data_IF_336959544265
#
_entry.id   IF_336959544265
#
_cell.length_a   1.000
_cell.length_b   1.000
_cell.length_c   1.000
_cell.angle_alpha   90.00
_cell.angle_beta   90.00
_cell.angle_gamma   90.00
#
_symmetry.space_group_name_H-M   'P 1'
#
loop_
_entity.id
_entity.type
_entity.pdbx_description
1 polymer ?
#
# COMPACT_ATOMS: atom_id res chain seq x y z
N UNK A 1 38.02 -9.87 10.45
CA UNK A 1 37.28 -8.08 10.33
C UNK A 1 36.93 -8.33 9.19
N UNK A 2 35.55 -8.42 8.77
CA UNK A 2 35.10 -7.76 7.58
C UNK A 2 34.45 -6.67 7.50
N UNK A 3 35.15 -6.39 6.01
CA UNK A 3 34.96 -5.21 5.87
C UNK A 3 33.63 -4.70 5.87
N UNK A 4 33.22 -3.42 6.37
CA UNK A 4 31.84 -3.36 5.71
C UNK A 4 31.80 -2.81 4.21
N UNK A 5 31.06 -3.68 3.66
CA UNK A 5 30.80 -3.28 2.27
C UNK A 5 30.46 -2.39 1.96
N UNK A 6 31.11 -1.80 0.58
CA UNK A 6 31.34 -0.02 0.43
C UNK A 6 30.41 0.19 -0.33
N UNK A 7 29.91 1.36 -0.74
CA UNK A 7 28.68 2.08 -1.03
C UNK A 7 28.35 1.69 -2.85
N UNK A 8 29.32 1.62 -3.25
CA UNK A 8 29.13 0.83 -4.35
C UNK A 8 28.41 -0.39 -4.52
N UNK A 9 28.79 -1.29 -3.48
CA UNK A 9 28.44 -2.84 -3.77
C UNK A 9 26.77 -2.53 -2.86
N UNK A 10 26.23 -1.84 -1.93
CA UNK A 10 24.67 -1.83 -1.82
C UNK A 10 24.02 -0.60 -2.83
N UNK A 11 24.45 -0.30 -3.61
CA UNK A 11 23.85 0.46 -4.74
C UNK A 11 23.88 -0.49 -6.39
N UNK A 12 24.66 -1.82 -6.25
CA UNK A 12 24.51 -2.93 -7.10
C UNK A 12 23.63 -3.56 -6.50
N UNK A 13 23.47 -3.91 -5.19
CA UNK A 13 22.76 -4.85 -4.48
C UNK A 13 21.13 -4.43 -4.41
N UNK A 14 20.83 -3.04 -4.89
CA UNK A 14 19.37 -2.54 -4.97
C UNK A 14 18.94 -2.35 -6.31
N UNK A 15 20.01 -2.24 -6.85
CA UNK A 15 19.46 -2.13 -8.69
C UNK A 15 19.40 -4.13 -9.43
N UNK A 16 19.83 -5.05 -8.56
CA UNK A 16 19.44 -5.81 -8.23
C UNK A 16 18.12 -6.02 -7.97
N UNK A 17 17.74 -5.72 -6.80
CA UNK A 17 16.85 -5.57 -6.19
C UNK A 17 15.47 -5.42 -6.74
N UNK A 18 15.87 -3.72 -7.44
CA UNK A 18 14.74 -3.14 -8.42
C UNK A 18 14.60 -3.95 -9.61
N UNK A 19 15.70 -5.10 -10.25
CA UNK A 19 15.66 -5.65 -11.65
C UNK A 19 14.69 -6.68 -11.56
N UNK A 20 14.93 -7.72 -10.07
CA UNK A 20 14.51 -8.44 -9.77
C UNK A 20 12.50 -8.49 -9.88
N UNK A 21 12.42 -7.12 -9.37
CA UNK A 21 11.43 -6.79 -9.20
C UNK A 21 10.61 -6.49 -10.25
N UNK A 22 10.99 -5.72 -10.92
CA UNK A 22 10.59 -5.60 -12.45
C UNK A 22 10.41 -6.29 -13.47
N UNK A 23 10.88 -7.34 -12.94
CA UNK A 23 10.93 -8.88 -13.90
C UNK A 23 9.42 -10.14 -13.59
N UNK A 24 9.24 -9.82 -12.53
CA UNK A 24 8.43 -10.73 -11.53
C UNK A 24 6.93 -9.59 -10.88
N UNK A 25 5.97 -10.93 -11.60
CA UNK A 25 4.76 -10.40 -11.32
C UNK A 25 4.26 -10.27 -10.30
N UNK A 26 3.35 -9.52 -9.47
CA UNK A 26 2.83 -10.20 -8.12
C UNK A 26 1.55 -10.39 -8.33
N UNK A 27 0.64 -10.60 -9.33
CA UNK A 27 -0.61 -10.72 -10.06
C UNK A 27 -1.43 -11.64 -9.03
N UNK A 28 -0.75 -12.73 -8.44
CA UNK A 28 -1.28 -14.08 -7.95
C UNK A 28 -1.69 -13.15 -6.61
N UNK A 29 -0.56 -12.70 -5.71
CA UNK A 29 -0.79 -12.06 -4.31
C UNK A 29 -2.08 -10.64 -4.51
N UNK A 30 -1.85 -9.80 -5.56
CA UNK A 30 -2.80 -8.90 -5.67
C UNK A 30 -4.14 -9.56 -5.69
N UNK A 31 -4.53 -10.86 -6.25
CA UNK A 31 -5.42 -11.70 -6.61
C UNK A 31 -6.23 -12.37 -5.62
N UNK A 32 -5.35 -12.60 -4.78
CA UNK A 32 -5.43 -13.04 -3.00
C UNK A 32 -5.91 -12.15 -2.30
N UNK A 33 -5.23 -10.96 -2.54
CA UNK A 33 -5.47 -9.33 -1.77
C UNK A 33 -7.29 -9.03 -2.10
N UNK A 34 -7.29 -8.90 -2.93
CA UNK A 34 -8.18 -8.01 -3.93
C UNK A 34 -9.51 -8.25 -2.83
N UNK A 35 -9.96 -9.86 -2.81
CA UNK A 35 -11.61 -10.30 -2.24
C UNK A 35 -11.49 -9.72 -0.88
N UNK A 36 -10.60 -9.98 0.38
CA UNK A 36 -10.07 -9.66 1.30
C UNK A 36 -10.68 -8.04 1.54
N UNK A 37 -9.64 -7.06 0.66
CA UNK A 37 -9.52 -6.03 0.78
C UNK A 37 -11.20 -5.87 0.30
N UNK A 38 -11.68 -5.89 -0.70
CA UNK A 38 -12.90 -4.66 -0.73
C UNK A 38 -14.07 -5.27 0.07
N UNK A 39 -14.36 -6.52 0.58
CA UNK A 39 -15.18 -7.23 1.66
C UNK A 39 -14.98 -6.33 3.16
N UNK A 40 -13.40 -5.45 3.32
CA UNK A 40 -13.05 -4.95 4.33
C UNK A 40 -13.89 -3.55 4.32
N UNK A 41 -13.52 -3.06 2.88
CA UNK A 41 -13.94 -1.62 2.40
C UNK A 41 -15.65 -1.63 2.68
N UNK A 42 -16.09 -2.65 2.31
CA UNK A 42 -17.64 -2.69 2.36
C UNK A 42 -18.12 -2.56 4.03
N UNK A 43 -17.37 -3.41 4.77
CA UNK A 43 -17.80 -3.64 6.45
C UNK A 43 -17.48 -1.91 7.12
N UNK A 44 -16.31 -0.77 6.18
CA UNK A 44 -15.89 0.28 6.31
C UNK A 44 -17.49 1.03 5.82
N UNK A 45 -18.67 0.58 5.06
CA UNK A 45 -19.56 1.56 4.55
C UNK A 45 -18.95 1.84 3.31
N UNK A 46 -18.45 1.60 3.14
CA UNK A 46 -18.38 1.70 1.09
C UNK A 46 -19.36 0.06 0.02
N UNK A 47 -20.43 1.39 -0.19
CA UNK A 47 -21.68 0.37 -0.32
C UNK A 47 -21.49 0.44 -2.45
N UNK A 48 -20.99 1.42 -3.11
CA UNK A 48 -20.58 1.60 -4.12
C UNK A 48 -20.30 2.94 -4.49
N UNK A 49 -20.01 3.38 -5.58
CA UNK A 49 -18.93 5.06 -6.21
C UNK A 49 -18.47 4.76 -6.83
N UNK A 50 -17.34 6.06 -6.93
CA UNK A 50 -16.23 5.95 -7.86
C UNK A 50 -15.08 5.96 -7.16
N UNK A 51 -14.47 4.38 -7.73
CA UNK A 51 -13.46 4.15 -7.36
C UNK A 51 -12.10 4.35 -7.99
N UNK A 52 -10.71 4.53 -7.53
CA UNK A 52 -9.49 5.02 -8.18
C UNK A 52 -8.55 3.46 -7.42
N UNK A 53 -8.02 3.04 -8.38
CA UNK A 53 -7.06 2.30 -7.89
C UNK A 53 -5.72 2.16 -8.56
N UNK A 54 -4.72 2.92 -8.20
CA UNK A 54 -3.41 2.64 -8.35
C UNK A 54 -2.32 2.19 -8.02
N UNK A 55 -1.72 1.99 -9.27
CA UNK A 55 -0.25 1.38 -8.83
C UNK A 55 0.35 -0.06 -9.36
N UNK A 56 1.26 -0.89 -8.67
CA UNK A 56 1.56 -1.85 -8.97
C UNK A 56 0.08 -2.91 -8.83
N UNK A 57 0.00 -3.70 -10.27
CA UNK A 57 -1.25 -4.85 -9.78
C UNK A 57 -2.35 -3.84 -9.97
N UNK A 58 -2.70 -2.59 -10.19
CA UNK A 58 -3.87 -1.84 -10.14
C UNK A 58 -5.05 -3.01 -11.02
N UNK A 59 -5.11 -2.92 -11.64
CA UNK A 59 -6.28 -3.78 -12.82
C UNK A 59 -6.23 -5.20 -11.94
N UNK A 60 -5.43 -5.67 -11.27
CA UNK A 60 -5.77 -7.18 -11.08
C UNK A 60 -6.53 -6.65 -9.38
N UNK A 61 -6.25 -5.15 -8.44
CA UNK A 61 -6.60 -5.32 -7.21
C UNK A 61 -8.28 -4.55 -7.68
N UNK A 62 -8.38 -4.29 -8.95
CA UNK A 62 -9.62 -3.83 -8.82
C UNK A 62 -10.64 -5.07 -9.60
N UNK A 63 -9.75 -5.93 -9.59
CA UNK A 63 -10.86 -7.01 -10.58
C UNK A 63 -11.31 -6.97 -12.49
N UNK A 64 -10.25 -6.18 -12.94
CA UNK A 64 -10.79 -5.90 -14.34
C UNK A 64 -10.33 -7.36 -15.03
N UNK A 65 -10.80 -7.86 -15.65
CA UNK A 65 -10.65 -8.99 -16.28
C UNK A 65 -9.78 -8.44 -17.80
N UNK A 66 -8.54 -9.36 -17.74
CA UNK A 66 -7.35 -9.07 -18.96
C UNK A 66 -6.84 -7.81 -18.98
N UNK A 67 -6.84 -7.34 -18.16
CA UNK A 67 -5.75 -6.12 -17.92
C UNK A 67 -4.43 -6.78 -17.86
N UNK A 68 -4.00 -5.61 -19.21
CA UNK A 68 -2.26 -6.16 -18.58
C UNK A 68 -1.91 -5.28 -17.70
N UNK A 69 -1.25 -5.73 -16.83
CA UNK A 69 -0.72 -5.25 -15.74
C UNK A 69 0.98 -4.01 -16.21
N UNK A 70 0.62 -3.08 -15.81
CA UNK A 70 1.79 -2.01 -15.77
C UNK A 70 2.84 -2.17 -14.09
N UNK A 71 3.99 -1.99 -13.96
CA UNK A 71 4.51 -1.24 -13.13
C UNK A 71 3.79 -0.44 -12.45
N UNK A 72 3.52 1.16 -13.00
CA UNK A 72 2.54 2.00 -12.48
C UNK A 72 1.36 2.10 -13.51
N UNK A 73 -0.04 2.09 -12.80
CA UNK A 73 -0.95 1.79 -13.98
C UNK A 73 -2.28 2.94 -12.67
N UNK A 74 -3.60 3.14 -13.40
CA UNK A 74 -3.99 4.02 -12.73
C UNK A 74 -5.11 3.82 -13.42
N UNK A 75 -6.27 2.91 -12.83
CA UNK A 75 -7.59 2.81 -13.04
C UNK A 75 -8.82 3.14 -12.22
N UNK A 76 -9.42 4.21 -13.19
CA UNK A 76 -10.41 4.50 -12.23
C UNK A 76 -11.59 4.29 -12.66
N UNK A 77 -12.79 3.47 -11.88
CA UNK A 77 -13.84 2.37 -12.36
C UNK A 77 -14.96 3.24 -11.45
N UNK A 78 -16.64 3.16 -11.59
CA UNK A 78 -17.52 2.93 -10.86
C UNK A 78 -18.12 1.15 -10.68
N UNK A 79 -18.01 1.54 -8.95
CA UNK A 79 -18.99 0.05 -8.48
C UNK A 79 -19.85 0.33 -7.98
N UNK A 80 -21.15 -0.40 -8.80
CA UNK A 80 -22.41 -0.44 -8.67
C UNK A 80 -23.00 -1.50 -7.52
N UNK A 81 -23.77 -1.48 -6.55
CA UNK A 81 -23.64 -2.88 -5.99
C UNK A 81 -24.69 -4.04 -6.86
N UNK A 82 -24.40 -5.09 -6.83
CA UNK A 82 -25.02 -6.51 -7.53
C UNK A 82 -26.46 -5.98 -7.37
N UNK A 83 -27.31 -6.07 -8.57
CA UNK A 83 -28.92 -5.75 -8.80
C UNK A 83 -29.23 -4.35 -8.47
N UNK A 84 -28.37 -3.46 -8.45
CA UNK A 84 -28.39 -2.13 -8.41
C UNK A 84 -28.79 -1.55 -9.84
N UNK A 85 -29.49 -0.20 -10.23
CA UNK A 85 -29.58 -0.21 -11.69
C UNK A 85 -28.12 0.67 -12.26
N UNK A 86 -27.65 -0.38 -13.07
CA UNK A 86 -26.59 0.17 -14.13
C UNK A 86 -26.85 1.64 -15.04
N UNK A 87 -25.93 2.28 -14.64
CA UNK A 87 -25.90 3.65 -15.41
C UNK A 87 -24.51 3.85 -16.65
N UNK A 88 -25.30 3.66 -17.92
CA UNK A 88 -24.37 3.18 -18.95
C UNK A 88 -22.93 4.67 -19.93
N UNK A 89 -23.59 5.60 -18.98
CA UNK A 89 -23.39 6.80 -19.75
C UNK A 89 -22.48 7.13 -18.72
N UNK A 90 -21.98 6.94 -17.06
CA UNK A 90 -20.88 7.52 -16.23
C UNK A 90 -19.57 7.16 -17.08
N UNK A 91 -18.72 8.48 -16.94
CA UNK A 91 -17.55 8.43 -17.61
C UNK A 91 -16.45 8.77 -16.20
N UNK A 92 -15.83 7.72 -15.70
CA UNK A 92 -15.57 8.07 -14.29
C UNK A 92 -13.84 8.37 -13.99
N UNK A 93 -13.56 9.54 -13.35
CA UNK A 93 -12.59 10.57 -13.16
C UNK A 93 -12.97 11.32 -13.89
N UNK A 94 -14.00 11.77 -14.62
CA UNK A 94 -14.63 12.97 -15.69
C UNK A 94 -15.21 14.24 -14.64
N UNK A 95 -15.36 14.71 -13.45
CA UNK A 95 -15.16 15.70 -12.25
C UNK A 95 -13.89 16.18 -12.73
N UNK A 96 -13.87 17.24 -12.33
CA UNK A 96 -12.65 18.52 -12.01
C UNK A 96 -11.99 17.79 -10.47
N UNK A 97 -10.74 17.11 -10.75
CA UNK A 97 -10.26 16.45 -9.76
C UNK A 97 -9.40 16.96 -8.19
N UNK A 98 -9.47 16.36 -7.28
CA UNK A 98 -9.44 16.54 -5.55
C UNK A 98 -10.79 16.64 -5.38
N UNK A 99 -10.63 15.59 -4.51
CA UNK A 99 -12.26 14.73 -3.94
C UNK A 99 -13.46 14.07 -4.27
N UNK A 100 -12.60 13.61 -5.56
CA UNK A 100 -13.80 12.82 -6.83
C UNK A 100 -13.83 11.38 -6.56
N UNK A 101 -13.35 10.50 -5.32
CA UNK A 101 -13.15 9.45 -5.27
C UNK A 101 -14.18 8.47 -3.99
N UNK A 102 -14.98 7.75 -3.71
CA UNK A 102 -15.47 7.31 -2.41
C UNK A 102 -14.38 6.18 -1.55
N UNK A 103 -13.70 5.82 -2.99
CA UNK A 103 -12.49 4.86 -2.74
C UNK A 103 -11.03 5.15 -3.33
N UNK A 104 -9.98 5.46 -2.77
CA UNK A 104 -8.65 5.09 -3.63
C UNK A 104 -8.19 3.82 -2.98
N UNK A 105 -7.52 3.16 -3.87
CA UNK A 105 -6.09 1.69 -3.23
C UNK A 105 -5.36 2.22 -4.38
N UNK A 106 -4.51 2.63 -3.18
CA UNK A 106 -2.89 2.50 -4.14
C UNK A 106 -1.82 1.47 -3.35
N UNK A 107 -1.37 0.75 -4.34
CA UNK A 107 -0.32 -0.20 -4.21
C UNK A 107 1.26 0.68 -4.87
N UNK A 108 1.82 1.18 -3.58
CA UNK A 108 3.07 2.58 -3.96
C UNK A 108 3.82 1.23 -4.48
N UNK A 109 4.81 2.41 -5.67
CA UNK A 109 6.07 1.06 -5.89
C UNK A 109 6.70 1.11 -5.00
N UNK A 110 7.63 -0.19 -5.51
CA UNK A 110 8.73 -0.86 -4.77
C UNK A 110 8.37 -0.98 -3.29
N UNK A 111 7.40 -1.47 -2.92
CA UNK A 111 6.56 -1.71 -1.43
C UNK A 111 7.25 -2.74 -0.78
N UNK A 112 7.73 -4.03 -1.61
CA UNK A 112 8.41 -4.93 -1.33
C UNK A 112 9.68 -5.27 -1.83
N UNK A 113 10.27 -4.27 -1.97
CA UNK A 113 11.88 -4.47 -2.32
C UNK A 113 12.91 -4.02 -1.17
N UNK A 114 13.85 -4.81 -0.87
CA UNK A 114 14.68 -4.76 0.04
C UNK A 114 15.26 -3.46 -0.33
N UNK A 115 15.83 -2.28 0.13
CA UNK A 115 16.61 -1.39 -0.16
C UNK A 115 18.13 -1.23 0.88
N UNK A 116 18.94 -1.51 0.38
CA UNK A 116 20.42 -1.13 1.62
C UNK A 116 20.99 0.13 1.33
N UNK A 117 20.88 0.71 0.63
CA UNK A 117 21.40 2.29 0.19
C UNK A 117 20.86 3.25 1.21
N UNK A 118 20.88 3.60 2.33
CA UNK A 118 20.33 4.53 3.36
C UNK A 118 19.78 5.68 2.37
N UNK A 119 20.11 6.60 1.34
CA UNK A 119 20.05 7.16 0.85
C UNK A 119 19.07 7.11 -0.09
N UNK A 120 18.47 6.25 -0.83
CA UNK A 120 17.57 5.17 -1.31
C UNK A 120 16.21 4.80 -0.50
N UNK A 121 16.59 4.66 0.57
CA UNK A 121 15.83 3.92 1.63
C UNK A 121 14.66 4.70 2.28
N UNK A 122 15.46 6.14 2.53
CA UNK A 122 15.48 7.31 3.54
C UNK A 122 14.16 8.28 1.50
N UNK A 123 14.86 8.15 0.67
CA UNK A 123 14.09 8.54 -0.08
C UNK A 123 12.91 8.14 -0.42
N UNK A 124 12.61 6.76 -0.71
CA UNK A 124 11.63 5.65 -0.86
C UNK A 124 10.58 6.00 0.54
N UNK A 125 10.94 6.37 1.13
CA UNK A 125 10.13 6.86 2.45
C UNK A 125 8.89 7.98 2.42
N UNK A 126 10.43 9.01 2.11
CA UNK A 126 9.84 10.38 1.66
C UNK A 126 8.50 10.24 0.49
N UNK A 127 9.00 9.46 -0.43
CA UNK A 127 7.76 9.56 -1.41
C UNK A 127 7.07 8.72 -1.02
N UNK A 128 6.98 7.65 -0.12
CA UNK A 128 5.43 6.75 -0.23
C UNK A 128 5.06 7.28 0.79
N UNK A 129 5.30 8.47 1.50
CA UNK A 129 4.44 9.30 2.73
C UNK A 129 3.62 10.47 1.78
N UNK A 130 4.35 10.90 0.24
CA UNK A 130 3.63 11.64 -0.33
C UNK A 130 2.39 10.97 -1.11
N UNK A 131 2.75 9.63 -2.02
CA UNK A 131 1.96 9.15 -2.37
C UNK A 131 0.70 8.82 -1.67
N UNK A 132 1.08 8.68 -0.27
CA UNK A 132 0.08 8.34 0.76
C UNK A 132 -0.78 9.82 0.54
N UNK A 133 -0.48 10.51 1.07
CA UNK A 133 -0.85 12.09 0.79
C UNK A 133 -1.87 12.53 -0.07
N UNK A 134 -1.37 12.04 -1.03
CA UNK A 134 -1.82 12.19 -2.76
C UNK A 134 -2.95 11.77 -2.82
N UNK A 135 -3.20 10.53 -2.78
CA UNK A 135 -4.37 9.38 -2.44
C UNK A 135 -5.63 9.58 -1.74
N UNK A 136 -5.00 10.43 -0.51
CA UNK A 136 -6.29 10.95 0.49
C UNK A 136 -6.57 12.03 -0.14
N UNK A 137 -6.07 12.82 -0.70
CA UNK A 137 -6.01 14.29 -1.74
C UNK A 137 -7.39 13.99 -3.05
N UNK A 138 -6.75 12.65 -2.77
CA UNK A 138 -7.98 12.34 -4.60
C UNK A 138 -9.46 11.80 -3.78
N UNK A 139 -8.99 10.96 -2.77
CA UNK A 139 -10.45 10.56 -1.94
C UNK A 139 -11.35 11.42 -1.56
N UNK A 140 -12.63 11.75 -1.41
CA UNK A 140 -13.43 12.93 -0.92
C UNK A 140 -13.28 12.68 0.35
N UNK A 141 -13.58 13.49 1.64
CA UNK A 141 -14.04 14.01 2.49
C UNK A 141 -14.77 12.72 2.98
N UNK A 142 -14.32 12.27 4.01
CA UNK A 142 -15.12 10.64 4.24
C UNK A 142 -14.77 9.75 3.39
N UNK A 143 -13.90 9.14 2.37
CA UNK A 143 -13.98 8.62 1.67
C UNK A 143 -12.55 7.84 1.82
N UNK A 144 -12.74 6.32 2.29
CA UNK A 144 -11.73 5.59 2.47
C UNK A 144 -10.62 5.25 1.64
N UNK A 145 -9.41 5.11 1.87
CA UNK A 145 -8.11 4.94 1.50
C UNK A 145 -7.26 3.80 2.06
N UNK A 146 -6.86 2.80 0.73
CA UNK A 146 -6.30 1.52 1.09
C UNK A 146 -4.89 1.44 0.63
N UNK A 147 -3.70 1.84 1.48
CA UNK A 147 -2.07 1.66 0.86
C UNK A 147 -1.19 0.60 0.75
N UNK A 148 -1.06 -0.29 -0.07
CA UNK A 148 0.54 -1.27 -0.20
C UNK A 148 1.34 -0.07 0.31
N UNK A 149 1.93 -0.45 0.70
CA UNK A 149 3.83 0.35 1.11
C UNK A 149 4.68 -0.81 1.84
N UNK A 150 6.01 -0.04 1.76
CA UNK A 150 7.10 -1.32 2.11
C UNK A 150 6.98 -0.36 3.78
N UNK A 151 7.13 -1.70 4.62
CA UNK A 151 7.05 -1.47 6.35
C UNK A 151 7.90 -0.37 6.94
N UNK A 152 8.45 0.31 5.97
CA UNK A 152 9.79 1.00 6.59
C UNK A 152 8.46 2.66 7.00
N UNK A 153 7.30 2.70 6.48
CA UNK A 153 6.86 3.96 6.33
C UNK A 153 6.40 3.81 7.65
N UNK A 154 5.89 2.65 8.50
CA UNK A 154 5.31 2.44 9.35
C UNK A 154 6.53 2.24 10.89
N UNK A 155 7.48 2.03 10.24
CA UNK A 155 8.75 1.60 11.15
C UNK A 155 9.75 2.91 11.42
N UNK A 156 9.56 3.77 10.49
CA UNK A 156 11.08 4.57 10.24
C UNK A 156 10.54 5.58 11.55
N UNK A 157 11.86 6.07 12.28
CA UNK A 157 12.43 6.49 13.52
C UNK A 157 11.99 7.36 13.97
N UNK A 158 11.80 8.40 12.96
CA UNK A 158 11.40 9.84 12.57
C UNK A 158 9.62 10.05 11.93
N UNK A 159 9.12 10.44 12.73
CA UNK A 159 7.90 10.25 13.27
C UNK A 159 7.11 11.62 12.03
N UNK A 160 8.04 12.25 11.51
CA UNK A 160 7.82 13.54 10.67
C UNK A 160 6.61 12.99 9.21
N UNK A 161 7.31 12.12 8.29
CA UNK A 161 6.48 11.64 7.18
C UNK A 161 4.95 10.96 8.02
N UNK A 162 4.58 10.18 8.90
CA UNK A 162 3.25 9.89 9.67
C UNK A 162 2.99 11.01 10.17
N UNK A 163 3.58 11.90 10.41
CA UNK A 163 2.53 13.23 10.98
C UNK A 163 2.01 13.61 9.95
N UNK A 164 2.41 13.87 8.41
CA UNK A 164 2.54 14.41 7.33
C UNK A 164 0.83 13.72 6.72
N UNK A 165 1.10 12.87 6.95
CA UNK A 165 0.02 11.33 6.38
C UNK A 165 -1.11 12.05 7.31
N UNK A 166 -1.16 12.02 8.61
CA UNK A 166 -2.06 12.24 9.81
C UNK A 166 -3.27 13.71 9.47
N UNK A 167 -2.10 14.58 8.87
CA UNK A 167 -2.83 15.97 8.37
C UNK A 167 -4.14 15.55 7.21
N UNK A 168 -3.99 14.44 6.30
CA UNK A 168 -4.72 14.69 5.45
C UNK A 168 -5.88 13.08 5.56
N UNK A 169 -5.22 12.00 6.43
CA UNK A 169 -6.34 11.05 6.50
C UNK A 169 -5.93 10.69 8.26
N UNK A 170 -6.88 10.00 8.57
CA UNK A 170 -7.34 9.39 9.83
C UNK A 170 -7.30 8.23 9.65
N UNK A 171 -5.79 7.42 10.40
CA UNK A 171 -5.70 5.97 10.46
C UNK A 171 -6.21 5.24 11.31
N UNK A 172 -7.21 4.25 10.43
CA UNK A 172 -8.34 3.27 10.81
C UNK A 172 -7.47 1.65 11.16
N UNK A 173 -6.24 1.85 10.43
CA UNK A 173 -5.31 0.16 10.86
C UNK A 173 -4.69 -0.19 10.11
N UNK A 174 -3.85 -1.32 10.33
CA UNK A 174 -3.07 -1.86 8.98
C UNK A 174 -2.80 -3.66 9.22
N UNK A 175 -2.42 -3.99 8.28
CA UNK A 175 -1.69 -5.66 8.17
C UNK A 175 -0.61 -5.58 7.42
N UNK A 176 -0.33 -5.76 8.72
CA UNK A 176 1.65 -6.68 7.88
C UNK A 176 1.86 -7.57 7.22
N UNK A 177 2.19 -7.74 6.59
CA UNK A 177 1.89 -8.66 5.41
C UNK A 177 3.83 -9.41 5.33
N UNK A 178 3.78 -11.09 5.38
CA UNK A 178 4.87 -11.71 5.35
C UNK A 178 6.12 -11.13 4.12
N UNK A 179 7.10 -11.21 4.10
CA UNK A 179 8.42 -10.92 2.97
C UNK A 179 8.23 -11.61 2.53
N UNK A 180 8.71 -11.61 1.17
CA UNK A 180 7.94 -12.35 -0.24
C UNK A 180 6.73 -12.70 -0.77
N UNK A 181 5.81 -12.25 0.23
CA UNK A 181 4.10 -12.49 -0.28
C UNK A 181 3.52 -11.92 -1.80
N UNK A 182 3.97 -10.63 -2.05
CA UNK A 182 3.71 -10.14 -3.24
C UNK A 182 4.64 -10.76 -4.48
N UNK A 183 6.36 -10.86 -3.77
CA UNK A 183 7.08 -11.79 -4.90
C UNK A 183 8.21 -12.19 -3.95
N UNK A 184 8.49 -13.72 -4.34
CA UNK A 184 8.99 -14.00 -2.99
C UNK A 184 10.47 -14.19 -4.12
N UNK A 185 11.43 -13.65 -3.39
CA UNK A 185 12.63 -13.29 -4.17
C UNK A 185 13.66 -12.88 -2.96
N UNK A 186 14.96 -14.20 -2.80
CA UNK A 186 15.11 -14.21 -1.78
C UNK A 186 16.21 -13.22 -1.34
N UNK A 187 16.14 -12.12 -0.17
CA UNK A 187 17.39 -11.49 -0.22
C UNK A 187 16.94 -10.15 -0.37
N UNK A 188 16.07 -10.17 -1.17
CA UNK A 188 15.57 -8.68 -2.51
C UNK A 188 13.83 -8.28 -1.94
N UNK A 189 13.00 -9.22 -1.71
CA UNK A 189 12.13 -9.29 -0.95
C UNK A 189 11.74 -8.23 0.54
N UNK A 190 10.51 -7.78 1.00
CA UNK A 190 10.59 -7.21 2.18
C UNK A 190 9.02 -7.02 2.75
N UNK A 191 9.09 -6.66 3.77
CA UNK A 191 7.68 -6.60 4.04
C UNK A 191 6.47 -5.29 4.20
N UNK A 192 5.72 -5.89 3.34
CA UNK A 192 4.66 -4.88 3.13
C UNK A 192 3.29 -4.68 4.42
N UNK A 193 3.42 -3.14 4.19
CA UNK A 193 2.05 -3.16 5.25
C UNK A 193 0.77 -2.99 3.96
N UNK A 194 -0.16 -3.27 4.74
CA UNK A 194 -1.74 -2.76 4.15
C UNK A 194 -2.05 -1.79 4.78
N UNK A 195 -2.07 -0.44 4.65
CA UNK A 195 -3.15 0.29 5.86
C UNK A 195 -4.18 0.69 5.08
N UNK A 196 -5.02 1.42 5.88
CA UNK A 196 -6.90 1.48 5.65
C UNK A 196 -6.37 2.98 6.90
N UNK A 197 -7.48 4.20 6.02
CA UNK A 197 -7.39 5.53 6.53
C UNK A 197 -8.93 5.79 5.40
N UNK A 198 -9.57 6.99 7.09
CA UNK A 198 -10.39 7.71 6.15
C UNK A 198 -9.63 9.39 5.73
N UNK A 199 -10.15 9.55 4.86
CA UNK A 199 -9.74 10.63 3.95
C UNK A 199 -10.48 12.07 4.87
N UNK A 200 -9.64 13.09 5.76
CA UNK A 200 -10.02 13.71 6.47
C UNK A 200 -10.63 15.07 6.18
N UNK A 201 -11.91 15.34 6.90
CA UNK A 201 -12.47 16.64 6.57
C UNK A 201 -12.01 17.78 7.45
N UNK A 202 -11.97 19.02 7.79
CA UNK A 202 -11.33 19.66 8.49
C UNK A 202 -12.08 19.99 9.29
N UNK A 203 -12.18 20.26 10.51
CA UNK A 203 -11.00 19.59 11.37
C UNK A 203 -11.33 18.57 12.23
N UNK A 204 -10.66 17.11 12.57
CA UNK A 204 -9.71 15.98 12.97
C UNK A 204 -9.81 14.69 12.46
N UNK A 205 -7.96 14.81 12.41
CA UNK A 205 -8.16 13.46 12.46
C UNK A 205 -7.79 13.03 13.67
N UNK A 206 -8.28 12.47 14.64
CA UNK A 206 -8.04 11.46 15.78
C UNK A 206 -7.37 10.96 15.44
N UNK A 207 -5.70 11.42 15.14
CA UNK A 207 -4.89 10.15 15.03
C UNK A 207 -4.39 9.50 16.07
N UNK A 208 -4.73 7.91 15.78
CA UNK A 208 -4.25 7.19 17.14
C UNK A 208 -3.00 7.21 17.45
N UNK A 209 -2.69 8.24 18.32
CA UNK A 209 -1.00 7.51 18.81
C UNK A 209 -0.02 6.80 18.45
N UNK A 210 -1.01 5.20 18.11
CA UNK A 210 0.01 4.10 17.77
C UNK A 210 0.22 4.02 16.39
N UNK A 211 0.02 4.64 15.84
CA UNK A 211 0.28 5.26 13.98
C UNK A 211 1.40 6.29 14.07
N UNK A 212 1.54 7.60 14.94
CA UNK A 212 2.47 8.48 14.83
C UNK A 212 3.98 7.62 15.45
N UNK A 213 3.58 7.08 16.34
CA UNK A 213 5.12 6.75 17.23
C UNK A 213 5.70 5.21 17.32
N UNK A 214 6.74 5.00 17.33
CA UNK A 214 7.26 3.50 17.44
C UNK A 214 7.96 3.51 18.92
N UNK A 215 8.78 1.91 18.90
CA UNK A 215 8.91 1.26 20.08
C UNK A 215 10.50 0.75 19.74
N UNK A 216 11.27 0.20 20.34
CA UNK A 216 12.30 -0.27 20.06
C UNK A 216 11.72 -1.87 20.43
N UNK A 217 11.86 -2.68 20.14
CA UNK A 217 11.54 -4.55 20.64
C UNK A 217 12.68 -5.01 20.42
N UNK A 218 13.39 -5.72 21.43
CA UNK A 218 14.15 -6.64 21.60
C UNK A 218 14.23 -8.08 21.05
N UNK A 219 14.83 -8.91 19.98
CA UNK A 219 14.67 -9.63 19.24
C UNK A 219 15.86 -10.46 19.88
N UNK A 220 15.78 -12.05 19.03
CA UNK A 220 16.90 -13.07 18.74
C UNK A 220 17.56 -12.42 17.27
N UNK A 221 18.86 -11.79 16.92
CA UNK A 221 19.42 -11.41 16.54
C UNK A 221 19.23 -9.86 16.51
N UNK A 222 18.81 -8.76 17.39
CA UNK A 222 18.89 -7.37 17.48
C UNK A 222 17.55 -7.01 18.36
N UNK A 223 18.05 -5.44 18.01
CA UNK A 223 16.69 -4.53 18.40
C UNK A 223 16.56 -3.95 17.23
N UNK A 224 15.09 -4.00 16.98
CA UNK A 224 14.77 -3.54 15.54
C UNK A 224 13.52 -2.26 16.40
N UNK A 225 13.15 -1.42 15.12
CA UNK A 225 12.14 -0.51 15.32
C UNK A 225 10.94 -1.33 14.86
N UNK A 226 9.96 -0.90 16.09
CA UNK A 226 8.42 -1.57 15.39
C UNK A 226 7.47 -0.07 15.92
N UNK A 227 6.63 -0.05 14.29
CA UNK A 227 5.63 0.94 14.76
C UNK A 227 4.69 0.40 16.01
N UNK A 228 4.38 1.44 16.85
CA UNK A 228 3.34 1.12 17.93
C UNK A 228 2.10 0.35 17.85
N UNK A 229 1.37 0.96 16.52
CA UNK A 229 0.36 0.46 16.34
C UNK A 229 0.56 -1.67 16.01
N UNK A 230 1.24 -1.80 15.77
CA UNK A 230 2.15 -3.35 15.62
C UNK A 230 2.52 -4.03 17.06
N UNK A 231 2.75 -3.26 17.39
CA UNK A 231 3.18 -3.39 19.28
C UNK A 231 2.14 -4.10 19.71
N UNK A 232 0.94 -2.93 19.77
CA UNK A 232 -0.58 -3.10 20.73
C UNK A 232 -1.08 -4.02 19.57
N UNK A 233 -1.07 -4.30 18.25
CA UNK A 233 -2.18 -4.89 17.49
C UNK A 233 -1.03 -6.25 16.72
N UNK A 234 -0.79 -7.34 17.48
CA UNK A 234 0.27 -8.33 17.13
C UNK A 234 -0.34 -9.49 16.74
N UNK A 235 -1.86 -9.41 15.98
CA UNK A 235 -2.56 -10.02 15.32
C UNK A 235 -2.56 -9.58 14.39
N UNK A 236 -2.21 -8.25 14.12
CA UNK A 236 -2.57 -7.76 12.80
C UNK A 236 -1.29 -8.02 11.81
N UNK A 237 -0.06 -8.36 12.62
CA UNK A 237 1.40 -9.19 11.35
C UNK A 237 0.69 -10.64 11.04
N UNK A 238 0.95 -10.65 10.16
CA UNK A 238 0.87 -11.93 9.70
C UNK A 238 1.84 -13.17 9.52
N UNK A 239 2.34 -13.28 10.13
CA UNK A 239 3.61 -14.17 10.92
C UNK A 239 4.20 -13.92 12.00
N UNK A 240 5.35 -14.35 12.00
CA UNK A 240 6.60 -13.88 13.07
C UNK A 240 7.59 -12.45 12.62
N UNK A 241 7.73 -11.72 13.53
CA UNK A 241 8.88 -10.85 13.27
C UNK A 241 9.92 -11.22 13.50
N UNK A 242 11.14 -11.06 12.63
CA UNK A 242 12.08 -11.78 13.11
C UNK A 242 13.14 -10.24 12.28
N UNK A 243 14.90 -11.10 13.10
CA UNK A 243 15.46 -10.02 12.70
C UNK A 243 16.40 -10.38 11.54
N UNK A 244 16.08 -10.00 10.61
CA UNK A 244 17.11 -10.21 9.03
C UNK A 244 18.44 -9.48 9.09
N UNK A 245 19.48 -10.34 9.54
CA UNK A 245 20.92 -9.58 10.12
C UNK A 245 21.36 -9.01 8.51
N UNK A 246 21.68 -7.67 8.57
CA UNK A 246 21.98 -7.45 7.66
C UNK A 246 23.44 -6.88 7.64
N UNK A 247 24.17 -7.47 6.30
CA UNK A 247 25.62 -7.01 6.32
C UNK A 247 26.34 -5.51 6.13
N UNK A 248 24.71 -5.04 5.91
CA UNK A 248 24.82 -3.32 5.51
C UNK A 248 24.85 -2.35 6.56
N UNK A 249 24.75 -2.77 7.54
CA UNK A 249 24.44 -1.30 8.22
C UNK A 249 23.43 -2.64 9.69
N UNK A 250 22.46 -1.34 10.22
CA UNK A 250 21.47 -2.04 11.52
C UNK A 250 20.67 -3.03 11.00
N UNK A 251 20.26 -4.42 11.71
CA UNK A 251 19.47 -5.15 11.19
C UNK A 251 18.25 -4.67 11.12
N UNK A 252 17.63 -5.41 9.98
CA UNK A 252 16.01 -4.81 9.35
C UNK A 252 15.41 -5.94 10.16
N UNK A 253 14.06 -5.44 10.54
CA UNK A 253 12.85 -6.14 10.66
C UNK A 253 12.43 -6.91 9.27
N UNK A 254 12.02 -8.36 9.37
CA UNK A 254 11.60 -9.48 8.48
C UNK A 254 10.45 -10.04 8.90
N UNK A 255 9.31 -10.47 8.21
CA UNK A 255 7.92 -11.01 8.76
C UNK A 255 8.55 -13.00 8.05
N UNK A 256 8.03 -13.44 9.01
CA UNK A 256 8.53 -15.36 8.36
C UNK A 256 6.82 -15.16 8.13
N UNK A 257 5.99 -15.82 7.35
CA UNK A 257 4.65 -15.92 7.77
C UNK A 257 4.93 -16.98 6.81
N UNK A 258 3.25 -18.01 6.61
CA UNK A 258 3.36 -19.79 6.18
C UNK A 258 2.17 -18.95 4.88
N UNK A 259 2.79 -19.50 3.82
CA UNK A 259 2.02 -18.82 2.34
C UNK A 259 0.72 -20.01 2.34
N UNK A 260 0.63 -21.12 2.93
CA UNK A 260 -0.59 -21.91 3.02
C UNK A 260 -1.68 -21.44 4.17
N UNK A 261 -1.28 -20.54 4.91
CA UNK A 261 -2.90 -20.16 5.58
C UNK A 261 -2.76 -18.28 5.57
N UNK A 262 -1.87 -17.87 4.55
CA UNK A 262 -2.24 -16.27 4.06
C UNK A 262 -3.18 -16.09 4.07
N UNK A 263 -4.17 -16.96 3.13
CA UNK A 263 -5.73 -16.05 2.50
C UNK A 263 -6.62 -16.18 3.97
N UNK A 264 -6.55 -17.44 5.02
CA UNK A 264 -7.30 -17.30 6.43
C UNK A 264 -6.57 -16.19 6.81
N UNK A 265 -5.28 -16.35 6.87
CA UNK A 265 -5.10 -14.84 7.94
C UNK A 265 -5.23 -13.62 7.63
N UNK A 266 -5.28 -13.06 5.94
CA UNK A 266 -5.45 -11.90 5.67
C UNK A 266 -6.97 -11.28 5.77
N UNK A 267 -7.54 -12.40 5.72
CA UNK A 267 -8.98 -12.08 5.74
C UNK A 267 -9.58 -12.12 7.33
N UNK A 268 -8.89 -12.84 8.03
CA UNK A 268 -9.02 -12.67 9.38
C UNK A 268 -8.86 -11.08 9.93
N UNK A 269 -7.12 -10.79 9.74
CA UNK A 269 -6.68 -9.54 9.97
C UNK A 269 -7.61 -8.42 9.55
N UNK A 270 -8.02 -8.82 8.68
CA UNK A 270 -8.55 -7.34 7.76
C UNK A 270 -9.83 -7.25 8.33
N UNK A 271 -10.87 -8.25 8.72
CA UNK A 271 -12.06 -7.93 9.44
C UNK A 271 -11.96 -7.93 10.40
N UNK A 272 -10.73 -7.95 11.60
CA UNK A 272 -10.65 -7.87 12.77
C UNK A 272 -10.24 -6.12 12.95
N UNK A 273 -9.34 -5.42 11.59
CA UNK A 273 -9.30 -4.20 11.44
C UNK A 273 -10.52 -3.04 11.41
N UNK A 274 -11.66 -4.51 10.17
CA UNK A 274 -12.64 -3.52 10.40
C UNK A 274 -13.68 -3.18 11.31
N UNK A 275 -14.05 -4.83 12.12
CA UNK A 275 -14.50 -4.55 13.27
C UNK A 275 -14.43 -3.62 14.17
N UNK A 276 -12.73 -3.02 14.75
CA UNK A 276 -12.17 -2.51 15.51
C UNK A 276 -12.86 -0.73 14.67
N UNK A 277 -12.09 -0.61 13.72
CA UNK A 277 -12.87 0.79 13.12
C UNK A 277 -14.38 1.01 13.17
N UNK A 278 -15.28 -0.32 12.97
CA UNK A 278 -16.47 0.22 13.27
C UNK A 278 -16.80 0.52 14.48
N UNK A 279 -16.20 -0.28 15.46
CA UNK A 279 -16.47 -0.25 16.83
C UNK A 279 -16.14 1.10 17.53
N UNK A 280 -15.26 1.73 16.88
CA UNK A 280 -14.29 3.55 17.60
C UNK A 280 -15.37 3.92 16.35
N UNK A 281 -16.28 4.09 15.72
CA UNK A 281 -17.00 4.70 14.79
C UNK A 281 -16.22 5.66 13.81
N UNK A 282 -15.15 4.85 13.41
CA UNK A 282 -14.05 5.40 12.13
C UNK A 282 -14.82 5.00 11.03
N UNK A 283 -15.85 5.00 9.98
CA UNK A 283 -16.43 4.58 8.92
C UNK A 283 -16.61 5.53 7.92
N UNK A 284 -16.44 4.80 6.67
CA UNK A 284 -16.59 6.27 5.57
C UNK A 284 -17.96 6.79 6.26
N UNK A 285 -18.25 8.41 5.87
CA UNK A 285 -19.72 8.84 5.81
C UNK A 285 -20.50 8.35 4.21
N UNK A 286 -21.69 7.92 4.40
CA UNK A 286 -22.46 7.24 4.02
C UNK A 286 -22.45 8.10 2.70
N UNK A 287 -22.43 7.58 1.32
CA UNK A 287 -23.20 8.68 0.31
C UNK A 287 -24.59 8.70 0.46
N UNK A 288 -25.13 9.76 0.32
CA UNK A 288 -26.46 9.71 0.87
C UNK A 288 -27.57 9.30 0.02
N UNK A 289 -28.34 8.57 0.81
CA UNK A 289 -29.82 8.09 0.48
C UNK A 289 -30.16 6.92 1.11
N UNK A 290 -30.95 7.17 2.68
CA UNK A 290 -31.00 5.81 3.75
C UNK A 290 -31.69 4.52 2.82
N UNK A 291 -32.04 4.55 1.98
CA UNK A 291 -32.95 3.64 0.81
C UNK A 291 -32.99 2.41 0.11
N UNK A 292 -31.51 1.79 0.33
CA UNK A 292 -30.83 0.86 0.01
C UNK A 292 -29.93 0.23 0.87
N UNK A 293 -30.75 -0.65 1.58
CA UNK A 293 -29.97 -2.17 2.44
C UNK A 293 -29.43 -2.93 1.14
N UNK A 294 -28.31 -2.55 0.74
CA UNK A 294 -27.74 -3.63 -0.68
C UNK A 294 -27.81 -5.32 0.04
N UNK A 295 -28.34 -6.01 -0.72
CA UNK A 295 -27.58 -7.31 -0.04
C UNK A 295 -26.84 -7.93 -0.39
N UNK A 296 -25.91 -9.27 0.75
CA UNK A 296 -24.97 -10.00 0.32
C UNK A 296 -24.34 -9.61 -0.77
N UNK A 297 -22.64 -8.78 -0.67
CA UNK A 297 -21.49 -8.78 -1.04
C UNK A 297 -21.03 -9.25 -2.45
N UNK A 298 -21.40 -8.29 -2.92
CA UNK A 298 -20.60 -7.85 -4.36
C UNK A 298 -21.00 -6.28 -5.31
N UNK A 299 -20.12 -6.03 -6.14
CA UNK A 299 -20.37 -5.03 -7.33
C UNK A 299 -19.96 -6.03 -8.83
N UNK A 300 -20.95 -4.56 -9.43
CA UNK A 300 -20.58 -4.73 -11.04
C UNK A 300 -19.50 -3.67 -11.15
N UNK A 301 -18.30 -4.25 -11.89
CA UNK A 301 -17.49 -2.54 -12.29
C UNK A 301 -18.25 -2.01 -13.65
N UNK A 302 -18.40 -0.64 -13.87
CA UNK A 302 -18.58 -0.03 -14.84
C UNK A 302 -17.65 0.87 -14.98
N UNK A 303 -17.63 0.89 -16.67
CA UNK A 303 -16.68 1.85 -17.41
C UNK A 303 -14.70 2.25 -16.65
N UNK A 304 -14.59 0.86 -16.26
CA UNK A 304 -13.26 0.86 -16.32
C UNK A 304 -12.37 1.16 -17.34
N UNK A 305 -11.22 2.44 -16.66
CA UNK A 305 -10.68 3.35 -17.60
C UNK A 305 -9.32 3.38 -16.98
N UNK A 306 -8.27 3.00 -18.04
CA UNK A 306 -6.85 3.76 -17.62
C UNK A 306 -7.55 5.81 -17.60
N UNK A 307 -6.96 6.11 -16.32
CA UNK A 307 -7.10 7.05 -16.60
C UNK A 307 -6.03 7.53 -14.95
N UNK A 308 -5.57 9.17 -15.52
CA UNK A 308 -4.14 9.61 -14.85
C UNK A 308 -4.80 10.77 -14.33
N UNK A 309 -5.24 11.08 -12.80
CA UNK A 309 -5.80 12.40 -12.48
C UNK A 309 -4.71 13.35 -12.66
N UNK A 310 -5.55 14.98 -13.08
CA UNK A 310 -4.59 16.02 -13.42
C UNK A 310 -3.44 16.51 -12.44
N UNK A 311 -4.22 16.26 -11.36
CA UNK A 311 -2.83 16.60 -10.33
C UNK A 311 -2.00 16.34 -10.03
N UNK A 312 -2.09 14.86 -10.45
CA UNK A 312 -0.73 13.71 -10.83
C UNK A 312 -0.61 13.53 -12.55
N UNK A 313 -0.52 14.94 -13.17
CA UNK A 313 -0.09 15.15 -14.55
C UNK A 313 0.75 16.24 -14.54
N UNK A 314 1.06 17.40 -13.12
CA UNK A 314 2.38 18.34 -13.47
C UNK A 314 2.61 18.83 -11.87
N UNK A 315 2.38 18.57 -10.42
CA UNK A 315 2.59 18.72 -9.52
C UNK A 315 4.10 18.07 -9.19
N UNK A 316 4.43 18.16 -7.45
CA UNK A 316 5.42 17.43 -6.58
C UNK A 316 4.65 15.86 -6.52
N UNK A 317 3.41 15.70 -6.51
CA UNK A 317 2.86 14.43 -6.49
C UNK A 317 3.15 14.02 -7.62
N UNK A 318 2.86 14.06 -8.70
CA UNK A 318 3.08 13.69 -9.98
C UNK A 318 5.00 13.36 -10.42
N UNK A 319 5.70 13.89 -9.59
CA UNK A 319 6.92 13.86 -9.18
C UNK A 319 7.38 12.46 -8.50
N UNK A 320 6.41 12.62 -7.52
CA UNK A 320 6.79 11.17 -6.55
C UNK A 320 6.10 9.93 -7.66
N UNK A 321 5.27 10.17 -8.35
CA UNK A 321 4.86 8.57 -9.27
C UNK A 321 5.58 8.31 -10.43
N UNK A 322 5.84 9.55 -11.23
CA UNK A 322 7.07 9.42 -12.41
C UNK A 322 8.46 9.22 -12.15
N UNK A 323 9.11 9.59 -10.95
CA UNK A 323 10.51 9.69 -10.36
C UNK A 323 10.73 7.79 -10.28
N UNK A 324 9.98 7.22 -9.84
CA UNK A 324 9.70 5.79 -9.65
C UNK A 324 10.56 5.26 -11.26
N UNK A 325 10.20 5.91 -12.19
CA UNK A 325 11.63 5.57 -13.07
C UNK A 325 12.93 6.11 -13.16
N UNK A 326 13.31 6.44 -11.89
CA UNK A 326 14.27 7.57 -11.92
C UNK A 326 15.59 7.10 -11.04
N UNK A 327 15.59 5.67 -10.51
CA UNK A 327 16.39 4.42 -10.50
C UNK A 327 17.48 3.97 -11.30
N UNK A 328 18.26 4.42 -11.57
CA UNK A 328 18.86 3.71 -12.90
C UNK A 328 18.81 2.40 -13.59
N UNK A 329 18.08 2.73 -14.60
CA UNK A 329 17.85 1.10 -15.27
C UNK A 329 18.80 0.52 -16.07
N UNK A 330 20.09 1.05 -15.45
CA UNK A 330 21.25 0.46 -16.24
C UNK A 330 21.49 -0.69 -15.49
N UNK A 331 20.67 -1.50 -17.02
CA UNK A 331 21.46 -3.10 -17.07
C UNK A 331 22.97 -3.25 -16.89
N UNK A 332 23.21 -4.03 -15.55
CA UNK A 332 24.58 -4.40 -15.71
C UNK A 332 25.18 -4.28 -17.16
N UNK A 333 26.41 -4.16 -17.06
CA UNK A 333 27.23 -4.69 -18.21
C UNK A 333 27.35 -5.82 -18.22
N UNK A 334 26.85 -6.27 -19.58
CA UNK A 334 27.74 -8.02 -19.81
C UNK A 334 28.75 -8.19 -18.99
N UNK A 335 28.80 -9.45 -18.51
CA UNK A 335 30.08 -9.95 -18.01
C UNK A 335 30.79 -9.73 -19.00
N UNK A 336 32.45 -9.61 -19.18
CA UNK A 336 33.32 -9.48 -19.98
C UNK A 336 33.82 -10.86 -20.02
N UNK A 337 32.94 -11.87 -20.98
CA UNK A 337 33.64 -13.16 -20.87
C UNK A 337 35.18 -13.13 -21.84
N UNK A 338 36.21 -13.08 -21.67
CA UNK A 338 37.07 -12.95 -22.04
C UNK A 338 37.26 -14.62 -22.36
N UNK A 339 36.89 -15.09 -23.68
CA UNK A 339 37.33 -16.55 -24.15
C UNK A 339 38.42 -16.60 -25.32
#
# INVERSE_FOLDING_TARGET
>A
MHRMPGALERELADLAALTDHASTGAHDAYARLRGPLWATLHTLGFDGGEVLVLGDGAPTLLGMPGGQERSVDFVAARLVPLGGSASAAVTPGASSDVGCFDVVVASLPWADVQLRDPARWAQRVVRQAQMTIGAATLARPGGLIAVLATHDLMDAPDPGERRAIMQHAAFLGAVRLPAGVLRPAAGTDNVVDLMVFTAAGPPHATGTRAFETTVQISLPGGDVVLNRYFDDHPEQVLGSVEVEASVWGRPSLTVVGDGATFDREVSLALGSLAAGAVRDGLTAAAPGDPGVAGSAGGWVIEGARRYLPSQLQGGQIHGAWRTSHGWPTTRPPEPDVDL
#
